data_IF_188536384279
#
_entry.id   IF_188536384279
#
_cell.length_a   1.000
_cell.length_b   1.000
_cell.length_c   1.000
_cell.angle_alpha   90.00
_cell.angle_beta   90.00
_cell.angle_gamma   90.00
#
_symmetry.space_group_name_H-M   'P 1'
#
loop_
_entity.id
_entity.type
_entity.pdbx_description
1 polymer ?
#
# COMPACT_ATOMS: atom_id res chain seq x y z
N UNK A 1 -10.76 1.57 15.55
CA UNK A 1 -9.18 1.60 15.62
C UNK A 1 -8.81 2.90 16.47
N UNK A 2 -9.72 3.70 16.60
CA UNK A 2 -10.09 4.97 17.79
C UNK A 2 -9.77 4.12 19.22
N UNK A 3 -11.09 3.22 19.20
CA UNK A 3 -10.82 2.35 20.67
C UNK A 3 -9.47 1.82 21.08
N UNK A 4 -8.74 0.95 19.98
CA UNK A 4 -7.53 0.53 20.28
C UNK A 4 -6.56 1.29 20.36
N UNK A 5 -6.72 2.51 19.88
CA UNK A 5 -5.53 3.78 20.04
C UNK A 5 -5.39 3.93 21.02
N UNK A 6 -6.80 4.22 21.86
CA UNK A 6 -6.54 4.87 23.21
C UNK A 6 -5.78 3.61 24.16
N UNK A 7 -6.48 2.32 24.01
CA UNK A 7 -5.69 1.09 24.72
C UNK A 7 -4.53 0.90 24.59
N UNK A 8 -4.08 0.92 23.28
CA UNK A 8 -2.35 1.09 23.32
C UNK A 8 -1.77 1.72 23.33
N UNK A 9 -2.21 3.34 23.34
CA UNK A 9 -1.57 4.61 23.47
C UNK A 9 -0.46 4.89 22.44
N UNK A 10 -1.20 4.80 21.22
CA UNK A 10 -0.55 4.53 19.88
C UNK A 10 -1.39 5.45 19.20
N UNK A 11 -0.83 6.49 18.11
CA UNK A 11 -0.86 6.83 17.04
C UNK A 11 -2.24 6.12 16.48
N UNK A 12 -3.33 6.43 15.92
CA UNK A 12 -3.88 5.84 14.94
C UNK A 12 -3.18 5.40 13.94
N UNK A 13 -2.44 5.93 13.02
CA UNK A 13 -1.65 6.41 11.67
C UNK A 13 -0.64 5.05 11.92
N UNK A 14 -0.43 5.01 13.45
CA UNK A 14 0.90 4.11 13.83
C UNK A 14 0.41 2.61 13.81
N UNK A 15 -0.91 2.31 14.32
CA UNK A 15 -1.78 1.35 14.35
C UNK A 15 -2.29 0.61 12.79
N UNK A 16 -2.59 1.90 12.00
CA UNK A 16 -2.58 1.50 10.47
C UNK A 16 -1.67 1.04 9.73
N UNK A 17 -0.14 1.75 9.89
CA UNK A 17 0.42 1.45 9.35
C UNK A 17 1.42 -0.40 10.15
N UNK A 18 1.20 -0.56 11.16
CA UNK A 18 1.72 -1.76 11.68
C UNK A 18 0.65 -2.99 11.17
N UNK A 19 -0.92 -2.66 11.29
CA UNK A 19 -1.66 -3.47 10.83
C UNK A 19 -1.29 -3.78 8.80
N UNK A 20 -0.89 -2.81 8.00
CA UNK A 20 -0.29 -2.69 6.95
C UNK A 20 0.08 -3.78 6.57
N UNK A 21 1.69 -3.71 7.38
CA UNK A 21 2.83 -4.83 7.28
C UNK A 21 1.84 -5.79 7.69
N UNK A 22 1.25 -6.29 9.02
CA UNK A 22 0.62 -7.61 9.05
C UNK A 22 -0.46 -8.25 7.83
N UNK A 23 -0.99 -7.30 7.51
CA UNK A 23 -2.27 -7.43 6.32
C UNK A 23 -1.35 -8.23 5.18
N UNK A 24 -0.81 -7.54 4.45
CA UNK A 24 0.10 -8.16 3.72
C UNK A 24 1.02 -9.67 3.52
N UNK A 25 1.26 -10.32 4.76
CA UNK A 25 1.72 -11.35 5.43
C UNK A 25 0.21 -11.98 4.95
N UNK A 26 -0.85 -12.01 5.43
CA UNK A 26 -2.52 -12.92 5.55
C UNK A 26 -2.56 -12.50 4.18
N UNK A 27 -1.92 -11.78 3.47
CA UNK A 27 -2.68 -11.81 1.76
C UNK A 27 -1.97 -12.44 1.04
N UNK A 28 -0.51 -12.25 1.27
CA UNK A 28 0.58 -13.52 0.86
C UNK A 28 0.22 -15.09 1.14
N UNK A 29 -0.51 -15.03 2.16
CA UNK A 29 -0.45 -16.49 2.71
C UNK A 29 -1.85 -17.24 1.91
N UNK A 30 -3.14 -16.37 1.97
CA UNK A 30 -4.47 -16.66 1.13
C UNK A 30 -4.42 -16.70 -0.47
N UNK A 31 -3.38 -15.84 -0.99
CA UNK A 31 -3.63 -15.38 -2.29
C UNK A 31 -2.16 -15.16 -2.98
N UNK A 32 -1.60 -16.48 -2.51
CA UNK A 32 -0.07 -16.65 -3.18
C UNK A 32 0.20 -16.55 -4.54
N UNK A 33 -1.12 -16.63 -5.61
CA UNK A 33 -1.12 -16.61 -7.02
C UNK A 33 -0.51 -15.35 -7.35
N UNK A 34 -1.20 -14.22 -6.45
CA UNK A 34 -1.44 -12.75 -6.61
C UNK A 34 0.14 -12.34 -6.38
N UNK A 35 0.86 -12.39 -5.88
CA UNK A 35 2.24 -12.37 -5.61
C UNK A 35 3.25 -12.98 -5.84
N UNK A 36 2.92 -14.02 -6.14
CA UNK A 36 4.19 -14.65 -6.81
C UNK A 36 3.99 -14.64 -8.31
N UNK A 37 3.21 -13.58 -9.06
CA UNK A 37 3.08 -13.72 -10.86
C UNK A 37 4.24 -12.07 -10.71
N UNK A 38 4.96 -11.71 -9.62
CA UNK A 38 6.10 -10.24 -9.89
C UNK A 38 6.83 -10.63 -9.27
N UNK A 39 8.45 -10.52 -10.19
CA UNK A 39 9.72 -10.65 -9.71
C UNK A 39 10.36 -9.32 -8.84
N UNK A 40 9.28 -8.27 -8.79
CA UNK A 40 10.30 -6.80 -8.30
C UNK A 40 8.84 -5.83 -7.79
N UNK A 41 9.38 -5.25 -6.72
CA UNK A 41 8.44 -4.70 -5.94
C UNK A 41 7.49 -3.65 -6.48
N UNK A 42 8.63 -3.02 -7.62
CA UNK A 42 8.04 -2.18 -8.33
C UNK A 42 7.16 -2.33 -9.08
N UNK A 43 7.09 -3.64 -10.10
CA UNK A 43 6.24 -4.06 -10.47
C UNK A 43 5.05 -4.62 -9.93
N UNK A 44 5.18 -4.63 -8.30
CA UNK A 44 3.82 -5.60 -8.14
C UNK A 44 3.05 -4.09 -7.56
N UNK A 45 3.39 -2.95 -7.20
CA UNK A 45 2.74 -1.83 -6.93
C UNK A 45 2.35 -0.88 -8.04
N UNK A 46 3.15 -1.13 -9.23
CA UNK A 46 3.01 -0.42 -10.76
C UNK A 46 1.16 -1.32 -11.24
N UNK A 47 1.28 -2.43 -10.36
CA UNK A 47 -0.11 -2.97 -10.92
C UNK A 47 -1.31 -3.53 -10.22
N UNK A 48 -1.02 -2.70 -9.00
CA UNK A 48 -2.27 -3.02 -7.67
C UNK A 48 -3.44 -2.03 -8.44
N UNK A 49 -3.52 -1.38 -8.80
CA UNK A 49 -4.74 -0.72 -9.69
C UNK A 49 -5.44 -1.04 -11.18
N UNK A 50 -4.46 -1.75 -11.83
CA UNK A 50 -5.06 -2.05 -13.10
C UNK A 50 -5.59 -3.71 -13.35
N UNK A 51 -4.39 -4.66 -12.61
CA UNK A 51 -4.95 -6.20 -12.22
C UNK A 51 -5.23 -6.80 -10.56
N UNK A 52 -4.33 -6.00 -9.64
CA UNK A 52 -4.76 -6.71 -8.44
C UNK A 52 -6.54 -6.39 -7.64
N UNK A 53 -6.49 -4.54 -8.02
CA UNK A 53 -7.75 -4.69 -7.39
C UNK A 53 -8.84 -4.92 -8.71
N UNK A 54 -8.91 -4.90 -9.78
CA UNK A 54 -9.40 -5.71 -10.83
C UNK A 54 -9.85 -6.72 -10.05
N UNK A 55 -9.09 -7.86 -10.07
CA UNK A 55 -9.42 -9.11 -9.86
C UNK A 55 -9.92 -9.87 -8.40
N UNK A 56 -9.65 -7.88 -7.73
CA UNK A 56 -10.52 -8.12 -6.02
C UNK A 56 -12.01 -7.81 -6.19
N UNK A 57 -11.84 -7.04 -7.29
CA UNK A 57 -13.70 -6.96 -7.41
C UNK A 57 -14.22 -7.72 -8.31
N UNK A 58 -14.07 -8.79 -8.95
CA UNK A 58 -14.12 -9.68 -9.67
C UNK A 58 -14.96 -10.57 -8.35
N UNK A 59 -14.23 -10.67 -7.66
CA UNK A 59 -13.80 -11.58 -6.23
C UNK A 59 -15.31 -10.92 -5.38
N UNK A 60 -15.04 -9.93 -5.08
CA UNK A 60 -16.21 -8.97 -4.35
C UNK A 60 -16.21 -7.93 -4.69
N UNK A 61 -17.68 -7.60 -5.71
CA UNK A 61 -18.13 -6.35 -6.26
C UNK A 61 -18.18 -5.34 -5.48
N UNK A 62 -18.54 -5.41 -4.48
CA UNK A 62 -18.80 -4.23 -2.68
C UNK A 62 -17.72 -3.89 -2.48
N UNK A 63 -16.48 -4.23 -2.75
CA UNK A 63 -15.25 -3.79 -2.40
C UNK A 63 -14.97 -2.00 -2.55
N UNK A 64 -14.74 -1.65 -1.31
CA UNK A 64 -14.70 -0.16 -1.71
C UNK A 64 -12.96 -0.08 -1.70
N UNK A 65 -12.12 -0.22 -2.70
CA UNK A 65 -11.14 -0.17 -2.63
C UNK A 65 -10.49 1.31 -2.66
N UNK A 66 -9.24 1.50 -2.59
CA UNK A 66 -8.36 2.88 -2.78
C UNK A 66 -7.97 2.70 -4.06
N UNK A 67 -8.00 3.57 -4.83
CA UNK A 67 -7.28 4.23 -6.36
C UNK A 67 -5.90 4.69 -6.12
N UNK A 68 -5.05 3.85 -7.21
CA UNK A 68 -3.56 4.23 -7.14
C UNK A 68 -3.30 4.70 -8.66
N UNK A 69 -2.72 6.03 -8.58
CA UNK A 69 -2.84 6.87 -10.20
C UNK A 69 -1.22 7.08 -10.36
N UNK A 70 -0.36 5.81 -10.87
CA UNK A 70 1.10 6.23 -11.20
C UNK A 70 1.38 7.74 -11.85
N UNK A 71 2.24 8.45 -11.63
CA UNK A 71 2.85 9.97 -12.31
C UNK A 71 3.36 9.19 -12.87
N UNK A 72 5.13 8.73 -12.09
CA UNK A 72 6.35 8.92 -12.98
C UNK A 72 6.83 7.37 -12.26
N UNK A 73 7.88 6.54 -13.32
CA UNK A 73 8.18 5.87 -13.04
C UNK A 73 9.73 5.62 -13.53
N UNK A 74 10.79 5.04 -13.21
CA UNK A 74 11.65 4.52 -13.55
C UNK A 74 12.38 2.99 -13.32
N UNK A 75 13.10 2.63 -13.12
CA UNK A 75 13.89 1.47 -13.01
C UNK A 75 14.09 1.58 -11.25
N UNK A 76 13.88 2.56 -10.73
CA UNK A 76 14.20 2.36 -9.22
C UNK A 76 13.50 3.11 -8.15
N UNK A 77 12.35 3.96 -8.97
CA UNK A 77 11.96 4.79 -8.44
C UNK A 77 10.73 5.16 -9.10
N UNK A 78 9.16 4.95 -8.31
CA UNK A 78 8.00 5.12 -8.24
C UNK A 78 7.23 6.35 -7.66
N UNK A 79 6.57 7.02 -8.46
CA UNK A 79 5.72 8.33 -7.49
C UNK A 79 4.25 7.50 -8.54
N UNK A 80 3.65 7.55 -7.15
CA UNK A 80 2.21 7.59 -7.31
C UNK A 80 1.48 8.35 -6.33
N UNK A 81 0.37 8.94 -6.90
CA UNK A 81 -1.21 9.23 -5.70
C UNK A 81 -1.97 8.06 -5.59
N UNK A 82 -1.95 8.01 -3.99
CA UNK A 82 -3.04 7.39 -3.40
C UNK A 82 -4.36 8.19 -3.51
N UNK A 83 -5.51 7.44 -3.69
CA UNK A 83 -7.04 8.53 -3.17
C UNK A 83 -7.96 6.89 -2.51
N UNK A 84 -8.54 7.76 -1.46
CA UNK A 84 -9.46 7.24 -0.70
C UNK A 84 -10.25 8.13 -0.05
N UNK A 85 -11.77 7.41 -0.10
CA UNK A 85 -13.01 7.83 0.70
C UNK A 85 -12.56 7.67 2.12
N UNK A 86 -11.64 7.15 2.61
CA UNK A 86 -11.35 6.37 3.96
C UNK A 86 -10.25 6.93 4.28
N UNK A 87 -9.30 7.55 4.22
CA UNK A 87 -8.01 8.14 4.19
C UNK A 87 -6.97 7.15 5.10
N UNK A 88 -7.05 5.37 4.43
CA UNK A 88 -6.27 4.73 4.80
C UNK A 88 -4.64 5.11 4.61
N UNK A 89 -4.46 5.78 4.25
CA UNK A 89 -3.09 6.19 3.49
C UNK A 89 -1.97 5.63 4.50
N UNK A 90 -1.80 5.27 5.82
CA UNK A 90 -0.96 4.77 6.78
C UNK A 90 -0.89 3.30 6.70
N UNK A 91 -2.37 2.59 6.26
CA UNK A 91 -2.28 1.05 5.34
C UNK A 91 -1.63 1.40 4.55
N UNK A 92 -1.86 1.64 3.44
CA UNK A 92 -1.19 1.70 2.36
C UNK A 92 0.42 1.73 2.13
N UNK A 93 0.73 2.67 3.40
CA UNK A 93 2.25 2.81 3.80
C UNK A 93 2.59 1.79 3.91
N UNK A 94 2.02 0.76 4.91
CA UNK A 94 2.19 -0.46 5.51
C UNK A 94 2.46 -1.43 4.73
N UNK A 95 1.62 -1.64 3.34
CA UNK A 95 1.68 -2.54 2.73
C UNK A 95 2.76 -2.47 1.56
N UNK A 96 2.62 -0.90 1.39
CA UNK A 96 3.79 -0.61 0.25
C UNK A 96 5.29 -1.08 1.05
N UNK A 97 5.52 -0.79 1.91
CA UNK A 97 6.86 -0.98 2.98
C UNK A 97 7.36 -2.91 3.15
N UNK A 98 5.99 -3.70 3.50
CA UNK A 98 6.65 -5.00 3.14
C UNK A 98 6.33 -5.72 1.74
N UNK A 99 5.88 -4.76 1.29
CA UNK A 99 6.42 -5.20 -0.50
C UNK A 99 7.69 -5.42 -0.58
N UNK A 100 8.56 -4.28 -0.32
CA UNK A 100 9.99 -3.93 -0.44
C UNK A 100 10.58 -5.45 0.40
N UNK A 101 10.40 -5.25 1.74
CA UNK A 101 10.70 -6.75 2.06
C UNK A 101 10.43 -7.79 2.24
N UNK A 102 9.03 -8.14 1.34
CA UNK A 102 9.09 -9.60 1.00
C UNK A 102 10.20 -10.04 -0.43
N UNK A 103 10.53 -8.73 -1.04
CA UNK A 103 11.57 -9.46 -2.33
C UNK A 103 12.34 -9.01 -2.06
N UNK A 104 12.85 -8.96 -0.30
CA UNK A 104 14.33 -8.56 -0.24
C UNK A 104 15.31 -7.11 -0.50
N UNK A 105 14.28 -6.41 -0.81
CA UNK A 105 14.79 -5.40 -1.25
C UNK A 105 14.45 -4.43 -0.18
N UNK A 106 15.34 -2.56 -0.32
CA UNK A 106 15.07 -1.54 0.58
C UNK A 106 14.06 -0.86 -0.32
N UNK A 107 13.68 0.21 0.33
CA UNK A 107 13.55 1.48 -0.49
C UNK A 107 13.46 2.60 0.33
N UNK A 108 13.78 3.90 0.22
CA UNK A 108 13.05 4.89 0.99
C UNK A 108 11.73 5.31 0.33
N UNK A 109 10.58 5.07 1.56
CA UNK A 109 9.11 5.88 0.75
C UNK A 109 8.95 6.96 1.70
N UNK A 110 8.49 7.96 1.01
CA UNK A 110 8.10 9.27 1.38
C UNK A 110 7.10 9.44 1.15
N UNK A 111 6.19 10.23 1.44
CA UNK A 111 4.43 10.72 1.61
C UNK A 111 4.25 12.15 1.55
N UNK A 112 3.29 12.27 1.11
CA UNK A 112 2.97 14.29 1.10
C UNK A 112 1.65 14.33 1.00
N UNK A 113 0.90 14.60 2.17
CA UNK A 113 -0.45 14.83 2.16
C UNK A 113 -1.31 15.95 0.91
N UNK A 114 -2.36 16.12 0.53
CA UNK A 114 -2.40 16.50 -0.55
C UNK A 114 -3.31 17.01 -0.03
N UNK A 115 -4.38 16.40 1.04
CA UNK A 115 -5.79 16.94 1.67
C UNK A 115 -5.50 16.84 2.84
N UNK A 116 -5.36 17.56 3.90
CA UNK A 116 -5.21 17.35 5.42
C UNK A 116 -6.02 16.14 5.88
N UNK A 117 -7.09 15.74 5.57
CA UNK A 117 -7.85 14.05 5.61
C UNK A 117 -7.00 13.04 5.51
N UNK A 118 -6.49 12.91 4.69
CA UNK A 118 -5.53 11.85 4.11
C UNK A 118 -5.81 11.25 2.80
N UNK A 119 -7.14 11.69 2.28
CA UNK A 119 -8.08 11.07 1.49
C UNK A 119 -7.45 11.09 -0.02
N UNK A 120 -6.37 12.12 -0.30
CA UNK A 120 -5.47 12.16 -1.46
C UNK A 120 -4.07 12.35 -0.62
N UNK A 121 -2.70 11.66 -1.35
CA UNK A 121 -1.47 11.34 -0.96
C UNK A 121 -0.81 11.45 -1.86
N UNK A 122 0.13 11.84 -1.64
CA UNK A 122 1.53 11.54 -3.03
C UNK A 122 2.48 10.65 -2.27
N UNK A 123 2.92 9.45 -2.78
CA UNK A 123 3.81 8.51 -2.33
C UNK A 123 4.81 8.39 -3.60
N UNK A 124 6.42 8.87 -2.65
CA UNK A 124 7.31 9.19 -3.31
C UNK A 124 8.11 7.87 -3.07
N UNK A 125 8.38 6.90 -4.34
CA UNK A 125 9.39 5.59 -3.93
C UNK A 125 10.71 5.41 -4.19
N UNK A 126 11.70 5.25 -3.71
CA UNK A 126 13.20 5.37 -4.07
C UNK A 126 13.75 3.62 -3.73
N UNK A 127 13.93 3.17 -4.87
CA UNK A 127 14.63 1.64 -3.98
C UNK A 127 16.10 1.63 -4.23
N UNK A 128 15.97 0.76 -3.31
CA UNK A 128 18.24 0.96 -2.59
C UNK A 128 18.60 -0.70 -3.35
N UNK A 129 19.64 -0.33 -4.34
CA UNK A 129 20.00 -1.91 -4.93
C UNK A 129 20.24 -1.67 -6.29
#
# INVERSE_FOLDING_TARGET
ISQLSEQVNMPVNDLLYAFGLYLFDSLGRAHPEVIQNYNSPLALLNSIEDHIHVHVKKLYPEAELPQFKILDKTDHSLTMIYTSSRGLYSLAHGLIEKTFTHFEGEADINYTLLSEDGTEVKFDIIQHG
#
